data_IF_361804160667
#
_entry.id   IF_361804160667
#
_cell.length_a   1.000
_cell.length_b   1.000
_cell.length_c   1.000
_cell.angle_alpha   90.00
_cell.angle_beta   90.00
_cell.angle_gamma   90.00
#
_symmetry.space_group_name_H-M   'P 1'
#
loop_
_entity.id
_entity.type
_entity.pdbx_description
1 polymer ?
#
# COMPACT_ATOMS: atom_id res chain seq x y z
N UNK A 1 -47.73 36.72 42.79
CA UNK A 1 -46.42 37.43 42.76
C UNK A 1 -45.21 36.24 42.01
N UNK A 2 -45.32 36.11 40.65
CA UNK A 2 -44.62 35.18 40.08
C UNK A 2 -43.48 35.15 39.48
N UNK A 3 -42.51 34.66 39.98
CA UNK A 3 -40.99 34.78 39.75
C UNK A 3 -41.11 34.03 38.28
N UNK A 4 -40.68 34.92 37.27
CA UNK A 4 -39.68 34.16 36.09
C UNK A 4 -38.82 33.56 36.47
N UNK A 5 -37.85 32.17 36.19
CA UNK A 5 -36.60 32.20 35.92
C UNK A 5 -36.09 32.00 34.71
N UNK A 6 -35.36 33.14 34.47
CA UNK A 6 -35.13 32.46 32.73
C UNK A 6 -33.72 31.46 32.60
N UNK A 7 -33.98 30.95 32.30
CA UNK A 7 -33.23 29.89 32.13
C UNK A 7 -32.33 30.62 30.60
N UNK A 8 -31.04 30.96 31.03
CA UNK A 8 -30.07 31.42 29.79
C UNK A 8 -29.71 29.94 29.69
N UNK A 9 -29.57 29.38 28.44
CA UNK A 9 -29.09 28.39 28.12
C UNK A 9 -28.17 28.90 27.17
N UNK A 10 -26.50 28.11 28.15
CA UNK A 10 -25.69 29.06 27.29
C UNK A 10 -25.30 27.78 26.13
N UNK A 11 -25.15 28.34 25.07
CA UNK A 11 -25.04 27.88 23.84
C UNK A 11 -23.10 27.81 23.67
N UNK A 12 -22.64 26.49 24.38
CA UNK A 12 -21.11 26.36 24.31
C UNK A 12 -20.81 25.77 22.40
N UNK A 13 -20.22 26.44 21.77
CA UNK A 13 -19.68 26.14 20.48
C UNK A 13 -19.21 24.83 20.51
N UNK A 14 -19.89 23.68 19.71
CA UNK A 14 -19.00 22.67 19.52
C UNK A 14 -17.72 22.90 18.81
N UNK A 15 -16.96 22.85 19.28
CA UNK A 15 -15.79 22.39 18.56
C UNK A 15 -15.24 21.27 17.60
N UNK A 16 -16.11 21.46 16.64
CA UNK A 16 -15.61 19.93 15.64
C UNK A 16 -14.18 20.22 15.41
N UNK A 17 -13.77 19.12 16.24
CA UNK A 17 -12.69 18.76 15.76
C UNK A 17 -12.03 18.19 14.33
N UNK A 18 -12.21 19.00 13.44
CA UNK A 18 -11.90 18.31 11.77
C UNK A 18 -10.44 16.97 11.94
N UNK A 19 -11.01 15.85 11.18
CA UNK A 19 -9.77 15.10 11.20
C UNK A 19 -9.31 15.68 10.20
N UNK A 20 -7.99 15.90 10.08
CA UNK A 20 -6.76 16.38 9.11
C UNK A 20 -7.04 14.88 8.15
N UNK A 21 -7.59 15.65 7.17
CA UNK A 21 -7.71 14.13 6.21
C UNK A 21 -6.21 13.04 6.06
N UNK A 22 -5.87 12.11 5.81
CA UNK A 22 -4.51 11.40 4.91
C UNK A 22 -3.98 11.91 4.04
N UNK A 23 -2.43 12.05 4.18
CA UNK A 23 -1.90 12.54 2.65
C UNK A 23 -2.15 11.60 1.34
N UNK A 24 -3.22 11.96 0.97
CA UNK A 24 -3.10 11.05 -0.53
C UNK A 24 -1.85 11.24 -1.51
N UNK A 25 -0.64 11.36 -0.94
CA UNK A 25 0.51 11.30 -1.69
C UNK A 25 1.63 10.21 -1.27
N UNK A 26 2.04 9.40 -2.31
CA UNK A 26 3.64 8.77 -2.06
C UNK A 26 4.92 9.58 -2.02
N UNK A 27 6.03 9.13 -1.60
CA UNK A 27 7.07 9.55 -1.54
C UNK A 27 8.16 8.64 -2.38
N UNK A 28 8.70 9.85 -3.42
CA UNK A 28 9.91 9.42 -4.46
C UNK A 28 10.94 8.77 -3.60
N UNK A 29 11.85 7.67 -3.51
CA UNK A 29 12.96 7.64 -3.40
C UNK A 29 13.76 7.44 -4.25
N UNK A 30 14.61 8.71 -4.49
CA UNK A 30 15.77 8.78 -5.64
C UNK A 30 16.38 7.71 -5.82
N UNK A 31 17.12 7.32 -4.85
CA UNK A 31 18.27 6.03 -4.91
C UNK A 31 17.44 5.14 -4.95
N UNK A 32 16.65 4.51 -5.29
CA UNK A 32 15.51 3.24 -5.87
C UNK A 32 16.73 2.32 -5.23
N UNK A 33 17.17 1.54 -4.10
CA UNK A 33 17.24 0.48 -3.59
C UNK A 33 16.98 -0.96 -4.09
N UNK A 34 17.64 -1.66 -4.20
CA UNK A 34 16.78 -2.90 -4.66
C UNK A 34 15.92 -3.60 -3.43
N UNK A 35 14.88 -3.76 -3.40
CA UNK A 35 14.00 -4.62 -2.62
C UNK A 35 14.36 -5.69 -2.54
N UNK A 36 14.34 -6.05 -0.63
CA UNK A 36 15.15 -7.15 0.04
C UNK A 36 13.94 -8.13 -0.67
N UNK A 37 14.39 -9.37 -1.48
CA UNK A 37 13.71 -10.26 -1.30
C UNK A 37 13.22 -10.89 -0.65
N UNK A 38 12.24 -11.80 -0.17
CA UNK A 38 11.52 -12.55 0.49
C UNK A 38 10.32 -13.91 -0.11
N UNK A 39 10.07 -14.79 0.61
CA UNK A 39 9.28 -15.91 0.00
C UNK A 39 8.39 -16.22 1.65
N UNK A 40 7.33 -15.68 1.52
CA UNK A 40 6.05 -16.22 2.47
C UNK A 40 4.83 -16.33 1.91
N UNK A 41 4.11 -17.64 2.68
CA UNK A 41 2.90 -18.40 2.65
C UNK A 41 1.77 -16.99 2.41
N UNK A 42 0.32 -17.29 1.16
CA UNK A 42 -0.48 -16.42 2.12
C UNK A 42 -1.91 -17.21 2.62
N UNK A 43 -2.69 -16.69 3.62
CA UNK A 43 -4.02 -17.75 3.45
C UNK A 43 -4.12 -18.74 3.21
N UNK A 44 -3.80 -19.44 1.92
CA UNK A 44 -4.81 -20.45 1.07
C UNK A 44 -3.31 -21.60 1.28
N UNK A 45 -2.35 -21.23 1.47
CA UNK A 45 -0.72 -22.00 1.67
C UNK A 45 -0.02 -21.67 0.56
N UNK A 46 -0.22 -20.69 -0.38
CA UNK A 46 0.77 -20.26 -1.66
C UNK A 46 1.65 -19.86 -1.00
N UNK A 47 2.95 -19.73 -1.84
CA UNK A 47 4.28 -19.38 -1.61
C UNK A 47 4.04 -17.97 -2.93
N UNK A 48 4.41 -16.94 -1.99
CA UNK A 48 4.22 -15.29 -3.00
C UNK A 48 6.53 -15.39 -3.34
N UNK A 49 6.96 -15.03 -4.05
CA UNK A 49 8.30 -14.93 -3.79
C UNK A 49 8.92 -13.12 -4.24
N UNK A 50 8.92 -12.39 -3.22
CA UNK A 50 9.09 -10.96 -5.14
C UNK A 50 9.86 -11.26 -6.30
N UNK A 51 11.15 -11.28 -6.23
CA UNK A 51 11.75 -11.75 -7.13
C UNK A 51 11.55 -12.44 -8.30
N UNK A 52 10.22 -12.98 -8.33
CA UNK A 52 9.20 -13.79 -9.34
C UNK A 52 8.61 -13.04 -9.90
N UNK A 53 8.38 -11.67 -9.46
CA UNK A 53 7.80 -10.73 -10.06
C UNK A 53 7.72 -9.42 -10.39
N UNK A 54 9.30 -9.94 -11.06
CA UNK A 54 9.66 -8.74 -12.06
C UNK A 54 9.47 -8.67 -12.82
N UNK A 55 9.49 -7.63 -13.76
CA UNK A 55 8.48 -7.03 -15.03
C UNK A 55 7.14 -6.69 -14.58
N UNK A 56 6.29 -6.62 -13.10
CA UNK A 56 5.58 -5.82 -13.32
C UNK A 56 5.40 -4.85 -11.71
N UNK A 57 4.82 -4.01 -11.81
CA UNK A 57 4.84 -3.06 -10.49
C UNK A 57 4.01 -3.90 -9.20
N UNK A 58 5.13 -3.39 -8.23
CA UNK A 58 4.53 -4.44 -7.14
C UNK A 58 4.32 -3.65 -6.05
N UNK A 59 2.47 -3.36 -5.20
CA UNK A 59 2.33 -2.57 -3.98
C UNK A 59 2.70 -3.78 -2.90
N UNK A 60 3.58 -3.37 -2.06
CA UNK A 60 3.70 -4.10 -0.56
C UNK A 60 3.33 -3.29 0.51
N UNK A 61 2.17 -3.48 1.04
CA UNK A 61 2.10 -3.16 2.26
C UNK A 61 2.22 -3.86 3.50
N UNK A 62 3.04 -3.47 4.66
CA UNK A 62 3.15 -4.10 5.74
C UNK A 62 2.16 -3.14 6.98
N UNK A 63 1.75 -4.48 7.58
CA UNK A 63 0.56 -4.06 8.34
C UNK A 63 0.37 -4.90 9.75
N UNK A 64 -0.70 -5.11 10.97
CA UNK A 64 -1.25 -5.57 11.61
C UNK A 64 -2.77 -5.46 11.74
N UNK A 65 -3.67 -6.41 12.56
CA UNK A 65 -4.83 -6.69 12.80
C UNK A 65 -5.26 -5.47 13.67
N UNK A 66 -4.15 -5.21 14.90
CA UNK A 66 -4.54 -4.47 16.03
C UNK A 66 -4.15 -2.61 15.61
N UNK A 67 -3.65 -2.63 14.29
CA UNK A 67 -3.29 -1.36 14.00
C UNK A 67 -4.36 -0.60 13.32
N UNK A 68 -5.00 0.22 13.91
CA UNK A 68 -6.14 0.99 13.69
C UNK A 68 -5.94 1.90 12.27
N UNK A 69 -4.95 2.59 11.58
CA UNK A 69 -5.18 3.29 10.30
C UNK A 69 -4.44 1.79 9.19
N UNK A 70 -4.33 0.48 9.60
CA UNK A 70 -4.23 -0.39 8.58
C UNK A 70 -5.48 -0.57 8.63
N UNK A 71 -6.27 -0.93 9.65
CA UNK A 71 -7.68 -1.35 8.97
C UNK A 71 -9.09 -0.76 8.51
N UNK A 72 -8.51 0.43 9.06
CA UNK A 72 -8.97 1.66 7.78
C UNK A 72 -8.89 1.77 6.56
N UNK A 73 -7.85 1.41 6.20
CA UNK A 73 -7.09 1.60 4.87
C UNK A 73 -7.70 0.20 4.09
N UNK A 74 -7.77 -0.82 4.32
CA UNK A 74 -8.25 -1.80 4.28
C UNK A 74 -9.45 -1.86 2.84
N UNK A 75 -10.53 -1.36 3.03
CA UNK A 75 -11.41 -1.11 2.42
C UNK A 75 -11.24 -0.29 0.70
N UNK A 76 -10.74 0.60 0.93
CA UNK A 76 -9.72 1.38 0.24
C UNK A 76 -8.59 0.43 -0.70
N UNK A 77 -7.77 -0.23 0.09
CA UNK A 77 -6.84 -0.92 -0.80
C UNK A 77 -7.73 -2.26 -1.56
N UNK A 78 -8.54 -3.12 -1.38
CA UNK A 78 -9.50 -3.82 -2.03
C UNK A 78 -9.97 -3.35 -3.49
N UNK A 79 -10.68 -1.84 -3.06
CA UNK A 79 -11.57 -0.74 -4.29
C UNK A 79 -9.74 -0.67 -5.19
N UNK A 80 -8.72 -0.77 -4.40
CA UNK A 80 -7.48 -0.34 -5.34
C UNK A 80 -6.86 -1.19 -6.36
N UNK A 81 -6.92 -2.31 -5.37
CA UNK A 81 -6.61 -3.65 -5.82
C UNK A 81 -7.30 -4.24 -7.22
N UNK A 82 -8.72 -4.29 -6.99
CA UNK A 82 -9.81 -4.46 -8.09
C UNK A 82 -9.29 -3.44 -9.31
N UNK A 83 -8.62 -2.36 -9.48
CA UNK A 83 -8.37 -1.75 -10.64
C UNK A 83 -7.27 -1.92 -10.94
N UNK A 84 -5.82 -2.14 -10.37
CA UNK A 84 -4.57 -2.45 -10.74
C UNK A 84 -4.23 -4.12 -11.31
N UNK A 85 -5.26 -5.14 -10.52
CA UNK A 85 -5.19 -6.33 -11.44
C UNK A 85 -5.25 -6.34 -12.25
N UNK A 86 -6.15 -5.48 -12.84
CA UNK A 86 -6.72 -5.73 -14.32
C UNK A 86 -5.66 -4.96 -15.24
N UNK A 87 -4.64 -4.18 -14.69
CA UNK A 87 -3.43 -3.28 -15.36
C UNK A 87 -2.54 -3.78 -15.00
N UNK A 88 -2.03 -5.44 -14.38
CA UNK A 88 -1.11 -6.23 -14.49
C UNK A 88 -0.43 -5.57 -13.21
N UNK A 89 -0.79 -4.77 -12.13
CA UNK A 89 0.00 -4.40 -11.04
C UNK A 89 -0.27 -5.43 -9.85
N UNK A 90 0.95 -5.39 -9.38
CA UNK A 90 0.48 -6.80 -7.83
C UNK A 90 0.67 -5.73 -6.90
N UNK A 91 -0.88 -6.76 -6.06
CA UNK A 91 -0.57 -5.78 -4.46
C UNK A 91 -0.44 -7.20 -3.61
N UNK A 92 0.53 -6.87 -2.42
CA UNK A 92 0.74 -7.71 -1.24
C UNK A 92 0.22 -6.82 -0.24
N UNK A 93 -0.29 -7.43 0.60
CA UNK A 93 -0.27 -7.15 1.95
C UNK A 93 0.74 -8.28 3.12
N UNK A 94 1.64 -7.78 3.74
CA UNK A 94 2.32 -8.72 4.41
C UNK A 94 2.09 -8.05 5.83
N UNK A 95 1.52 -9.05 6.37
CA UNK A 95 1.11 -9.05 8.03
C UNK A 95 2.36 -9.76 9.09
N UNK A 96 2.39 -8.56 9.91
CA UNK A 96 3.08 -8.73 10.81
C UNK A 96 3.26 -8.84 12.11
N UNK A 97 4.12 -10.03 12.28
CA UNK A 97 4.26 -11.03 13.48
C UNK A 97 2.70 -11.40 14.48
N UNK A 98 2.01 -11.73 13.66
CA UNK A 98 1.05 -12.45 13.56
C UNK A 98 0.57 -13.91 13.26
N UNK A 99 -0.38 -14.10 13.72
CA UNK A 99 -0.81 -16.09 13.29
C UNK A 99 -1.91 -16.25 12.10
N UNK A 100 -2.01 -16.80 11.16
CA UNK A 100 -3.03 -17.06 10.40
C UNK A 100 -4.58 -16.77 10.89
N UNK A 101 -4.96 -18.10 12.17
CA UNK A 101 -5.89 -17.57 12.74
C UNK A 101 -6.32 -16.32 12.96
N UNK A 102 -6.00 -15.65 13.73
CA UNK A 102 -6.13 -14.05 13.67
C UNK A 102 -6.43 -13.45 12.56
N UNK A 103 -5.86 -13.45 11.71
CA UNK A 103 -5.66 -12.93 10.65
C UNK A 103 -7.06 -13.24 10.03
N UNK A 104 -7.22 -14.47 9.67
CA UNK A 104 -8.50 -15.21 9.12
C UNK A 104 -9.68 -14.48 9.89
N UNK A 105 -9.86 -14.71 10.93
CA UNK A 105 -10.96 -13.64 11.79
C UNK A 105 -11.04 -12.17 11.59
N UNK A 106 -10.13 -11.43 11.15
CA UNK A 106 -9.80 -10.18 10.99
C UNK A 106 -10.44 -10.02 9.33
N UNK A 107 -10.51 -11.08 8.32
CA UNK A 107 -11.05 -11.09 7.04
C UNK A 107 -12.51 -11.18 7.06
N UNK A 108 -13.28 -11.71 8.06
CA UNK A 108 -14.16 -12.12 8.39
C UNK A 108 -15.03 -10.92 8.92
N UNK A 109 -14.17 -9.92 9.06
CA UNK A 109 -14.91 -8.64 9.32
C UNK A 109 -14.86 -7.58 8.59
N UNK A 110 -13.39 -7.71 7.60
CA UNK A 110 -12.51 -6.84 6.66
C UNK A 110 -12.50 -7.47 5.41
N UNK A 111 -13.33 -8.00 4.61
CA UNK A 111 -13.10 -9.02 3.36
C UNK A 111 -11.80 -8.09 2.28
N UNK A 112 -11.06 -9.26 1.73
CA UNK A 112 -9.95 -8.86 0.80
C UNK A 112 -10.30 -9.63 -0.24
N UNK A 113 -9.60 -9.06 -1.34
CA UNK A 113 -9.28 -10.47 -2.38
C UNK A 113 -7.90 -10.53 -2.79
N UNK A 114 -6.65 -9.75 -2.31
CA UNK A 114 -5.45 -9.46 -2.64
C UNK A 114 -4.96 -10.45 -1.61
N UNK A 115 -3.53 -11.26 -2.00
CA UNK A 115 -2.74 -12.23 -1.16
C UNK A 115 -2.64 -11.17 0.12
N UNK A 116 -2.75 -12.13 1.41
CA UNK A 116 -2.14 -11.40 3.01
C UNK A 116 -1.18 -12.23 3.24
N UNK A 117 0.15 -12.23 3.06
CA UNK A 117 1.37 -12.82 3.55
C UNK A 117 1.68 -12.73 5.04
N UNK A 118 2.48 -13.89 5.47
CA UNK A 118 2.68 -14.09 6.67
C UNK A 118 4.21 -13.72 6.90
N UNK A 119 4.27 -12.66 7.34
CA UNK A 119 5.47 -12.26 8.06
C UNK A 119 5.84 -12.40 9.93
N UNK A 120 5.57 -13.93 10.49
CA UNK A 120 5.76 -14.36 11.48
C UNK A 120 6.50 -14.24 12.38
N UNK A 121 7.69 -14.44 12.02
CA UNK A 121 8.24 -14.01 12.97
C UNK A 121 9.68 -12.26 12.54
N UNK A 122 8.59 -11.86 11.97
CA UNK A 122 9.40 -10.39 11.55
C UNK A 122 10.44 -10.36 11.19
N UNK A 123 10.88 -11.31 10.10
CA UNK A 123 12.35 -11.20 9.51
C UNK A 123 12.29 -10.02 7.84
N UNK A 124 11.53 -10.70 7.16
CA UNK A 124 11.20 -9.98 6.21
C UNK A 124 11.06 -8.09 6.40
N UNK A 125 9.88 -7.78 7.51
CA UNK A 125 9.43 -6.46 7.82
C UNK A 125 11.18 -5.78 8.85
N UNK A 126 11.60 -6.58 9.51
CA UNK A 126 12.89 -6.34 9.67
C UNK A 126 14.28 -6.03 8.54
N UNK A 127 13.94 -6.60 7.58
CA UNK A 127 14.82 -6.41 6.44
C UNK A 127 14.78 -5.14 5.76
N UNK A 128 13.02 -4.94 5.55
CA UNK A 128 12.76 -3.71 4.48
C UNK A 128 12.60 -2.33 5.46
N UNK A 129 12.78 -0.99 4.99
CA UNK A 129 12.99 0.40 5.69
C UNK A 129 11.81 0.31 6.68
N UNK A 130 11.16 -0.50 7.14
CA UNK A 130 9.71 -0.46 8.21
C UNK A 130 9.77 0.10 9.06
N UNK A 131 9.30 1.41 9.30
CA UNK A 131 9.32 2.72 10.54
C UNK A 131 8.35 2.71 11.34
N UNK A 132 7.02 1.86 10.96
CA UNK A 132 5.80 1.53 11.51
C UNK A 132 4.88 1.35 10.93
N UNK A 133 3.38 0.40 11.30
CA UNK A 133 2.94 0.27 10.34
C UNK A 133 1.36 1.45 10.65
N UNK A 134 0.67 1.52 9.12
CA UNK A 134 0.96 0.22 8.10
C UNK A 134 1.78 1.34 7.14
N UNK A 135 3.10 0.90 6.83
CA UNK A 135 4.16 1.20 5.91
C UNK A 135 3.91 0.24 4.20
N UNK A 136 3.87 1.20 3.39
CA UNK A 136 3.76 0.43 1.80
C UNK A 136 4.68 0.92 1.34
N UNK A 137 5.49 0.38 0.17
CA UNK A 137 6.63 0.82 -0.82
C UNK A 137 5.74 0.26 -2.28
N UNK A 138 6.30 0.87 -3.05
CA UNK A 138 6.07 0.77 -3.99
C UNK A 138 7.56 0.15 -5.04
N UNK A 139 7.29 -1.32 -5.72
CA UNK A 139 8.61 -1.67 -6.38
C UNK A 139 8.35 -1.76 -8.04
N UNK A 140 9.13 -1.21 -8.37
CA UNK A 140 9.18 -1.37 -9.87
C UNK A 140 9.74 -2.13 -10.64
N UNK A 141 9.30 -2.71 -12.10
CA UNK A 141 9.15 -4.05 -12.59
C UNK A 141 10.70 -4.26 -12.31
N UNK A 142 11.64 -4.17 -11.93
CA UNK A 142 13.16 -3.95 -12.01
C UNK A 142 13.57 -4.48 -10.46
N UNK A 143 12.95 -4.47 -10.01
CA UNK A 143 13.06 -4.72 -8.26
C UNK A 143 13.36 -3.85 -7.46
N UNK A 144 13.35 -2.56 -7.60
CA UNK A 144 13.33 -1.17 -6.91
C UNK A 144 12.54 -0.95 -6.35
N UNK A 145 12.76 -0.38 -5.07
CA UNK A 145 11.63 0.50 -4.15
C UNK A 145 12.02 1.83 -5.00
N UNK A 146 10.49 2.45 -5.42
CA UNK A 146 10.41 3.24 -6.13
C UNK A 146 9.76 4.57 -5.25
N UNK A 147 8.56 4.17 -4.24
CA UNK A 147 7.82 4.66 -4.20
C UNK A 147 7.87 4.25 -2.53
N UNK A 148 7.60 5.25 -1.32
CA UNK A 148 7.04 5.01 -0.07
C UNK A 148 5.82 5.65 0.46
N UNK A 149 5.04 5.13 1.21
CA UNK A 149 4.25 5.65 2.42
C UNK A 149 3.68 5.36 3.57
N UNK A 150 3.92 6.07 4.28
CA UNK A 150 4.05 6.17 5.89
C UNK A 150 3.19 6.69 6.96
N UNK A 151 2.05 5.44 7.76
CA UNK A 151 0.82 5.83 7.83
C UNK A 151 -0.43 5.32 6.42
N UNK A 152 -1.60 5.24 7.39
CA UNK A 152 -2.99 5.48 6.38
C UNK A 152 -3.08 6.14 5.47
N UNK A 153 -3.49 5.73 3.78
CA UNK A 153 -4.21 6.42 2.95
C UNK A 153 -5.57 5.60 2.38
N UNK A 154 -6.08 6.57 1.79
CA UNK A 154 -7.06 6.28 0.42
C UNK A 154 -6.77 5.35 -1.05
N UNK A 155 -6.73 4.47 -0.43
CA UNK A 155 -5.17 3.52 -1.70
C UNK A 155 -6.40 3.91 -2.98
N UNK A 156 -7.59 4.05 -2.99
CA UNK A 156 -8.24 3.99 -4.65
C UNK A 156 -8.07 5.82 -4.95
N UNK A 157 -7.82 6.18 -4.24
CA UNK A 157 -7.43 7.52 -5.21
C UNK A 157 -6.41 8.05 -6.20
N UNK A 158 -6.80 8.53 -7.01
CA UNK A 158 -6.41 8.69 -8.38
C UNK A 158 -4.76 8.93 -8.58
N UNK A 159 -4.21 10.18 -7.05
CA UNK A 159 -3.14 10.74 -7.40
C UNK A 159 -2.45 9.87 -6.36
N UNK A 160 -2.27 8.13 -5.53
CA UNK A 160 -1.70 7.32 -5.32
C UNK A 160 -1.86 6.02 -6.15
N UNK A 161 -2.76 6.15 -7.54
CA UNK A 161 -2.83 4.53 -8.49
C UNK A 161 -1.33 5.67 -9.69
N UNK A 162 -1.47 6.77 -9.89
CA UNK A 162 -1.21 7.07 -10.89
C UNK A 162 0.36 6.98 -11.45
N UNK A 163 1.16 7.33 -10.60
CA UNK A 163 2.46 6.91 -10.08
C UNK A 163 2.75 5.43 -10.27
N UNK A 164 1.90 4.33 -9.95
CA UNK A 164 1.91 3.24 -9.87
C UNK A 164 1.55 2.61 -11.28
N UNK A 165 0.75 3.29 -12.20
CA UNK A 165 0.49 2.92 -13.15
C UNK A 165 1.12 3.49 -14.01
N UNK A 166 2.16 4.41 -14.03
CA UNK A 166 3.34 4.80 -15.10
C UNK A 166 4.40 3.67 -15.01
N UNK A 167 4.76 3.16 -14.13
CA UNK A 167 5.94 2.29 -13.81
C UNK A 167 5.66 0.92 -14.80
N UNK A 168 4.25 0.61 -15.18
CA UNK A 168 4.53 -0.65 -16.46
C UNK A 168 4.83 -0.06 -17.34
N UNK A 169 5.04 1.01 -17.67
CA UNK A 169 5.18 1.98 -19.12
C UNK A 169 6.54 1.97 -19.41
N UNK A 170 7.32 1.85 -18.04
CA UNK A 170 8.92 1.75 -18.21
C UNK A 170 9.47 0.74 -18.40
N UNK A 171 8.79 -0.72 -18.20
CA UNK A 171 9.01 -1.98 -18.87
C UNK A 171 9.23 -2.07 -20.29
N UNK A 172 7.93 -1.75 -20.65
CA UNK A 172 7.53 -1.25 -22.34
C UNK A 172 8.92 -0.90 -23.21
N UNK A 173 9.40 -0.04 -22.93
CA UNK A 173 10.56 0.76 -23.16
C UNK A 173 11.73 0.36 -23.03
N UNK A 174 12.07 -0.85 -22.05
CA UNK A 174 13.29 -1.20 -21.92
C UNK A 174 13.52 -2.25 -22.74
N UNK A 175 12.71 -2.52 -23.39
CA UNK A 175 13.21 -3.85 -24.61
C UNK A 175 12.76 -3.79 -25.92
N UNK A 176 12.90 -2.52 -26.24
CA UNK A 176 12.73 -2.47 -27.77
C UNK A 176 14.53 -1.62 -28.18
N UNK A 177 15.26 -2.63 -28.93
CA UNK A 177 16.71 -2.26 -28.86
C UNK A 177 16.56 -1.37 -30.13
N UNK A 178 17.19 -0.40 -29.48
CA UNK A 178 17.20 1.35 -30.92
C UNK A 178 18.19 0.70 -31.99
N UNK A 179 17.40 0.38 -33.16
CA UNK A 179 17.97 0.15 -34.35
C UNK A 179 19.36 1.05 -34.15
N UNK A 180 20.82 0.90 -34.63
CA UNK A 180 21.92 1.18 -34.94
C UNK A 180 21.76 2.68 -35.65
N UNK A 181 22.58 3.55 -35.09
CA UNK A 181 22.57 4.79 -36.38
C UNK A 181 22.98 4.44 -37.78
N UNK A 182 21.75 4.76 -39.10
CA UNK A 182 21.94 4.75 -40.16
C UNK A 182 23.27 5.67 -40.76
N UNK A 183 24.10 5.34 -40.67
CA UNK A 183 25.36 5.95 -41.15
C UNK A 183 25.46 6.38 -42.27
N UNK A 184 25.23 7.72 -42.72
CA UNK A 184 25.10 7.88 -44.16
C UNK A 184 26.57 7.99 -44.97
N UNK A 185 26.91 7.19 -45.85
CA UNK A 185 28.24 6.57 -46.51
C UNK A 185 28.15 8.23 -47.49
N UNK A 186 28.83 9.11 -47.60
CA UNK A 186 29.01 9.75 -48.58
C UNK A 186 30.15 9.40 -49.53
#
# INVERSE_FOLDING_TARGET
MLRYLLLIALLLPQLVVGETPLPQTLTLIEERPTAPDFSLQDLDGEVHRLSTLHGRPVIINFWATWCPPCREEMPSMQRAWQRLEQEGVVLLAVNVGEDPDTVFQFTGSYPVEFPILFDRDGAVSGAWPVVGLPTTFVVDPQGRIVYRAIGGREWDDQTLLEPVLELRNSSANATTPQPPPTGNLK
#
